data_IF_805314051765
#
_entry.id   IF_805314051765
#
_cell.length_a   1.000
_cell.length_b   1.000
_cell.length_c   1.000
_cell.angle_alpha   90.00
_cell.angle_beta   90.00
_cell.angle_gamma   90.00
#
_symmetry.space_group_name_H-M   'P 1'
#
loop_
_entity.id
_entity.type
_entity.pdbx_description
1 polymer ?
#
# COMPACT_ATOMS: atom_id res chain seq x y z
N UNK A 1 23.34 -21.73 -8.00
CA UNK A 1 23.52 -20.33 -8.12
C UNK A 1 23.00 -19.34 -7.48
N UNK A 2 22.12 -19.28 -6.41
CA UNK A 2 21.96 -18.44 -4.96
C UNK A 2 23.08 -17.79 -4.55
N UNK A 3 24.11 -18.43 -4.06
CA UNK A 3 25.54 -17.56 -3.63
C UNK A 3 25.99 -17.08 -4.49
N UNK A 4 25.82 -17.39 -5.50
CA UNK A 4 26.53 -16.77 -7.24
C UNK A 4 26.15 -15.37 -6.84
N UNK A 5 24.61 -15.46 -7.29
CA UNK A 5 24.39 -14.20 -7.15
C UNK A 5 24.19 -13.12 -6.16
N UNK A 6 23.98 -13.94 -4.58
CA UNK A 6 24.64 -12.64 -3.91
C UNK A 6 25.95 -12.49 -3.47
N UNK A 7 27.00 -13.42 -4.40
CA UNK A 7 28.02 -12.50 -4.27
C UNK A 7 28.34 -11.16 -5.06
N UNK A 8 27.38 -11.77 -6.41
CA UNK A 8 27.68 -10.70 -7.40
C UNK A 8 26.99 -9.38 -7.03
N UNK A 9 26.03 -9.35 -5.66
CA UNK A 9 25.18 -8.34 -5.33
C UNK A 9 23.48 -8.32 -5.92
N UNK A 10 23.26 -9.50 -6.52
CA UNK A 10 22.11 -9.47 -6.96
C UNK A 10 21.28 -9.87 -6.23
N UNK A 11 21.36 -10.33 -4.66
CA UNK A 11 20.06 -11.17 -4.08
C UNK A 11 21.12 -9.92 -2.72
N UNK A 12 20.01 -9.95 -1.99
CA UNK A 12 19.71 -8.86 -0.67
C UNK A 12 18.57 -8.80 0.31
N UNK A 13 19.08 -8.89 1.19
CA UNK A 13 17.49 -8.60 2.13
C UNK A 13 17.30 -7.39 2.59
N UNK A 14 15.79 -6.55 2.63
CA UNK A 14 15.73 -5.72 2.88
C UNK A 14 13.83 -5.71 2.89
N UNK A 15 13.73 -4.45 3.94
CA UNK A 15 12.39 -4.36 3.92
C UNK A 15 11.98 -3.97 3.35
N UNK A 16 10.49 -4.57 2.43
CA UNK A 16 9.68 -4.19 1.58
C UNK A 16 8.54 -4.39 2.01
N UNK A 17 7.02 -4.48 1.46
CA UNK A 17 5.91 -4.50 1.35
C UNK A 17 5.56 -5.58 1.02
N UNK A 18 4.89 -6.66 1.51
CA UNK A 18 4.88 -7.82 1.14
C UNK A 18 3.23 -8.43 1.02
N UNK A 19 2.58 -9.61 0.17
CA UNK A 19 1.34 -9.39 0.36
C UNK A 19 1.22 -10.75 1.27
N UNK A 20 1.07 -10.76 2.90
CA UNK A 20 0.97 -11.26 3.50
C UNK A 20 -0.88 -11.96 3.83
N UNK A 21 -0.58 -12.94 4.58
CA UNK A 21 -1.83 -14.30 4.74
C UNK A 21 -1.74 -14.18 6.51
N UNK A 22 -2.66 -13.18 7.08
CA UNK A 22 -2.82 -13.46 8.50
C UNK A 22 -3.26 -15.00 8.93
N UNK A 23 -4.19 -15.46 8.52
CA UNK A 23 -4.28 -16.62 8.64
C UNK A 23 -3.72 -17.83 8.83
N UNK A 24 -2.77 -17.70 7.21
CA UNK A 24 -1.77 -18.71 7.27
C UNK A 24 -0.71 -18.24 7.47
N UNK A 25 -0.40 -17.48 8.19
CA UNK A 25 0.98 -16.34 9.08
C UNK A 25 2.39 -16.68 7.67
N UNK A 26 2.10 -16.44 6.60
CA UNK A 26 3.29 -16.53 5.40
C UNK A 26 2.62 -15.25 4.46
N UNK A 27 3.95 -15.27 3.52
CA UNK A 27 3.86 -14.18 2.57
C UNK A 27 3.52 -14.75 1.05
N UNK A 28 2.85 -14.37 0.28
CA UNK A 28 2.03 -14.67 -0.48
C UNK A 28 2.56 -13.74 -1.88
N UNK A 29 2.94 -15.03 -2.82
CA UNK A 29 3.72 -14.27 -4.35
C UNK A 29 2.62 -13.69 -4.90
N UNK A 30 2.93 -12.42 -5.70
CA UNK A 30 1.97 -11.90 -6.33
C UNK A 30 1.22 -13.00 -7.35
N UNK A 31 1.78 -13.78 -8.48
CA UNK A 31 1.38 -15.24 -8.64
C UNK A 31 -0.04 -15.46 -8.11
N UNK A 32 -0.26 -15.22 -6.74
CA UNK A 32 -0.85 -16.20 -6.49
C UNK A 32 -1.88 -15.48 -5.50
N UNK A 33 -1.95 -14.46 -5.58
CA UNK A 33 -3.14 -13.29 -5.48
C UNK A 33 -3.64 -13.04 -6.39
N UNK A 34 -5.03 -13.36 -5.74
CA UNK A 34 -6.61 -13.73 -6.76
C UNK A 34 -6.91 -12.26 -6.62
N UNK A 35 -7.50 -11.36 -7.55
CA UNK A 35 -8.55 -9.96 -7.12
C UNK A 35 -10.10 -10.64 -7.17
N UNK A 36 -10.65 -10.42 -6.04
CA UNK A 36 -11.88 -10.92 -5.88
C UNK A 36 -12.72 -8.81 -5.84
N UNK A 37 -13.93 -8.85 -6.35
CA UNK A 37 -14.84 -7.96 -6.13
C UNK A 37 -15.48 -8.36 -5.19
N UNK A 38 -15.72 -7.01 -4.41
CA UNK A 38 -16.16 -7.11 -2.99
C UNK A 38 -17.22 -5.88 -3.43
N UNK A 39 -18.85 -5.94 -2.19
CA UNK A 39 -19.51 -4.70 -2.28
C UNK A 39 -18.63 -4.39 -0.65
N UNK A 40 -18.64 -3.21 -0.53
CA UNK A 40 -18.19 -2.70 0.87
C UNK A 40 -18.68 -1.16 1.36
N UNK A 41 -18.60 -0.95 2.69
CA UNK A 41 -18.97 0.43 2.63
C UNK A 41 -17.96 1.36 2.84
N UNK A 42 -17.93 2.80 1.53
CA UNK A 42 -17.12 3.45 1.50
C UNK A 42 -17.33 4.76 2.60
N UNK A 43 -16.39 5.35 3.72
CA UNK A 43 -16.29 6.07 4.45
C UNK A 43 -15.93 7.42 4.52
N UNK A 44 -17.00 8.63 4.07
CA UNK A 44 -16.24 10.12 3.93
C UNK A 44 -15.95 10.47 5.28
N UNK A 45 -14.89 11.03 5.52
CA UNK A 45 -14.42 11.65 7.09
C UNK A 45 -14.15 13.25 6.85
N UNK A 46 -14.51 14.34 7.57
CA UNK A 46 -13.43 14.97 7.93
C UNK A 46 -12.45 15.21 8.55
N UNK A 47 -10.95 15.75 7.79
CA UNK A 47 -9.63 15.25 8.44
C UNK A 47 -8.87 17.12 8.23
N UNK A 48 -9.05 18.03 9.27
CA UNK A 48 -8.62 19.15 9.60
C UNK A 48 -9.48 20.14 8.24
N UNK A 49 -8.79 20.49 6.93
CA UNK A 49 -9.41 21.41 5.79
C UNK A 49 -10.10 20.42 5.27
N UNK A 50 -9.68 18.88 5.24
CA UNK A 50 -9.88 18.06 3.89
C UNK A 50 -11.28 17.23 4.40
N UNK A 51 -11.46 16.48 3.21
CA UNK A 51 -12.47 15.57 3.21
C UNK A 51 -11.55 14.16 3.06
N UNK A 52 -11.73 13.37 3.48
CA UNK A 52 -11.17 12.01 3.02
C UNK A 52 -11.73 10.57 2.77
N UNK A 53 -11.54 9.71 1.83
CA UNK A 53 -12.87 8.88 1.70
C UNK A 53 -11.75 7.66 1.75
N UNK A 54 -12.08 6.59 2.69
CA UNK A 54 -11.51 5.32 2.76
C UNK A 54 -12.52 4.08 2.96
N UNK A 55 -12.21 2.44 2.17
CA UNK A 55 -13.04 1.43 2.99
C UNK A 55 -12.41 0.87 4.04
N UNK A 56 -11.26 0.98 4.58
CA UNK A 56 -10.22 1.02 5.67
C UNK A 56 -10.17 2.26 6.90
N UNK A 57 -11.38 2.20 7.77
CA UNK A 57 -11.27 3.35 8.72
C UNK A 57 -10.15 2.47 9.49
N UNK A 58 -10.18 1.19 9.88
CA UNK A 58 -8.75 0.56 10.71
C UNK A 58 -7.62 0.90 10.58
N UNK A 59 -7.12 1.22 9.13
CA UNK A 59 -5.48 1.59 9.00
C UNK A 59 -5.64 2.92 9.67
N UNK A 60 -6.71 3.62 10.13
CA UNK A 60 -6.28 5.38 10.18
C UNK A 60 -6.02 5.97 11.41
N UNK A 61 -5.66 5.78 12.42
CA UNK A 61 -4.65 5.74 13.36
C UNK A 61 -3.43 6.18 13.17
N UNK A 62 -2.57 6.03 12.16
CA UNK A 62 -1.46 6.48 11.49
C UNK A 62 -1.46 7.80 10.99
N UNK A 63 -2.21 8.31 10.58
CA UNK A 63 -2.65 9.26 9.70
C UNK A 63 -1.67 10.68 9.89
N UNK A 64 -0.83 10.93 9.37
CA UNK A 64 -0.09 11.93 9.47
C UNK A 64 0.10 12.63 8.23
N UNK A 65 -0.04 12.20 7.45
CA UNK A 65 0.23 12.48 5.66
C UNK A 65 -1.11 12.77 4.96
N UNK A 66 -1.39 13.67 4.30
CA UNK A 66 -2.14 14.42 3.42
C UNK A 66 -1.62 14.28 2.21
N UNK A 67 -1.52 13.51 1.17
CA UNK A 67 -1.39 13.52 -0.13
C UNK A 67 -2.72 13.97 -1.13
N UNK A 68 -2.35 14.66 -2.11
CA UNK A 68 -2.60 15.61 -3.23
C UNK A 68 -2.17 15.34 -4.33
N UNK A 69 -2.79 15.16 -5.94
CA UNK A 69 -1.92 15.70 -6.55
C UNK A 69 -1.31 17.05 -6.96
N UNK A 70 0.05 17.63 -7.58
CA UNK A 70 0.39 18.63 -7.67
C UNK A 70 -0.17 19.85 -8.55
N UNK A 71 -0.86 19.28 -9.68
CA UNK A 71 -1.61 20.03 -10.73
C UNK A 71 -3.01 20.07 -10.23
N UNK A 72 -3.95 19.27 -8.94
CA UNK A 72 -5.23 19.69 -8.49
C UNK A 72 -5.42 21.27 -8.13
N UNK A 73 -6.06 21.84 -9.43
CA UNK A 73 -6.65 23.28 -8.75
C UNK A 73 -7.06 23.57 -7.28
N UNK A 74 -8.08 22.49 -7.12
CA UNK A 74 -8.68 22.40 -5.96
C UNK A 74 -8.00 22.92 -4.78
N UNK A 75 -6.92 22.11 -4.35
CA UNK A 75 -5.67 22.24 -3.37
C UNK A 75 -4.38 23.11 -3.82
N UNK A 76 -4.52 23.88 -4.64
CA UNK A 76 -3.51 25.08 -5.06
C UNK A 76 -2.95 25.68 -4.23
N UNK A 77 -3.88 25.85 -3.07
CA UNK A 77 -3.26 26.86 -2.09
C UNK A 77 -2.71 25.96 -0.86
N UNK A 78 -2.64 25.06 -0.86
CA UNK A 78 -1.93 23.77 0.25
C UNK A 78 -0.31 23.72 -0.38
N UNK A 79 0.97 23.76 0.48
CA UNK A 79 2.59 23.41 -0.21
C UNK A 79 2.83 22.24 0.37
N UNK A 80 3.19 21.73 -0.36
CA UNK A 80 4.07 20.29 0.46
C UNK A 80 4.92 20.61 1.23
N UNK A 81 4.94 20.12 2.34
CA UNK A 81 5.66 19.98 4.12
C UNK A 81 4.63 21.34 4.44
N UNK A 82 3.71 21.80 4.62
CA UNK A 82 2.73 22.47 5.17
C UNK A 82 2.07 21.87 6.29
N UNK A 83 2.36 22.15 7.44
CA UNK A 83 1.27 21.27 8.50
C UNK A 83 -0.18 21.89 8.95
N UNK A 84 -0.56 21.19 9.30
CA UNK A 84 -1.81 21.67 10.32
C UNK A 84 -2.31 20.54 11.06
N UNK A 85 -3.41 21.31 11.87
CA UNK A 85 -4.14 20.51 13.08
C UNK A 85 -5.35 20.15 12.64
N UNK A 86 -5.82 18.40 12.83
CA UNK A 86 -6.71 17.92 12.99
C UNK A 86 -7.58 17.16 14.05
N UNK A 87 -8.64 16.98 14.47
CA UNK A 87 -9.16 16.19 15.25
C UNK A 87 -9.39 14.85 14.19
N UNK A 88 -9.09 13.84 15.01
CA UNK A 88 -8.92 12.34 14.89
C UNK A 88 -9.04 11.33 15.66
N UNK A 89 -9.25 10.36 15.18
CA UNK A 89 -9.89 9.03 16.17
C UNK A 89 -9.65 9.10 17.35
N UNK A 90 -8.02 9.68 17.74
CA UNK A 90 -7.57 9.39 19.09
C UNK A 90 -6.86 10.86 19.64
N UNK A 91 -7.73 12.08 19.57
CA UNK A 91 -7.79 13.21 19.20
C UNK A 91 -6.76 14.20 18.14
N UNK A 92 -6.43 15.18 18.59
CA UNK A 92 -5.59 16.21 17.72
C UNK A 92 -4.36 15.50 17.22
N UNK A 93 -4.44 15.79 16.07
CA UNK A 93 -3.08 15.10 15.06
C UNK A 93 -2.58 16.38 14.43
N UNK A 94 -1.28 16.42 14.45
CA UNK A 94 -0.27 17.40 13.25
C UNK A 94 -0.38 16.49 11.54
N UNK A 95 -0.75 17.00 10.65
CA UNK A 95 -0.77 16.37 9.78
C UNK A 95 -0.28 17.33 8.65
N UNK A 96 0.83 16.79 7.88
CA UNK A 96 1.87 17.40 6.76
C UNK A 96 1.36 16.80 5.20
N UNK A 97 1.03 18.26 4.33
CA UNK A 97 0.75 17.99 3.09
C UNK A 97 1.81 17.58 2.19
N UNK A 98 1.53 16.39 1.47
CA UNK A 98 2.25 16.19 0.49
C UNK A 98 1.92 16.04 -1.01
N UNK A 99 2.56 16.52 -1.87
CA UNK A 99 2.48 16.31 -3.21
C UNK A 99 3.22 15.23 -4.26
N UNK A 100 2.21 14.40 -4.61
CA UNK A 100 2.75 13.71 -5.20
C UNK A 100 1.75 12.92 -6.68
N UNK A 101 2.06 12.62 -7.93
CA UNK A 101 1.37 12.34 -9.00
C UNK A 101 0.64 11.09 -9.03
N UNK A 102 1.33 9.84 -7.80
CA UNK A 102 0.32 8.96 -7.33
C UNK A 102 -0.88 8.98 -7.24
N UNK A 103 -1.35 10.53 -6.75
CA UNK A 103 -2.81 10.61 -6.30
C UNK A 103 -3.94 10.76 -7.54
N UNK A 104 -5.23 9.95 -7.60
CA UNK A 104 -5.62 10.51 -8.78
C UNK A 104 -7.01 11.03 -8.68
N UNK A 105 -6.60 12.94 -9.29
CA UNK A 105 -7.88 13.84 -8.79
C UNK A 105 -9.36 13.28 -8.66
N UNK A 106 -9.61 12.56 -9.57
CA UNK A 106 -10.75 12.48 -9.96
C UNK A 106 -11.34 10.85 -8.80
N UNK A 107 -10.67 10.06 -8.27
CA UNK A 107 -11.14 9.64 -7.31
C UNK A 107 -11.38 10.17 -6.14
N UNK A 108 -12.44 10.06 -5.31
CA UNK A 108 -13.10 10.40 -3.93
C UNK A 108 -12.98 11.24 -3.97
N UNK A 109 -12.49 12.39 -3.24
CA UNK A 109 -12.71 13.56 -3.17
C UNK A 109 -10.44 14.89 -3.30
N UNK A 110 -10.12 13.79 -4.34
CA UNK A 110 -8.86 13.91 -4.97
C UNK A 110 -7.74 13.93 -3.84
N UNK A 111 -7.87 13.66 -2.40
CA UNK A 111 -7.20 13.74 -1.51
C UNK A 111 -7.27 12.51 -0.91
N UNK A 112 -6.23 11.96 -0.07
CA UNK A 112 -5.92 11.14 0.41
C UNK A 112 -5.24 11.02 1.60
N UNK A 113 -5.43 10.57 3.12
CA UNK A 113 -4.16 10.16 4.06
C UNK A 113 -3.86 8.96 3.70
N UNK A 114 -2.43 8.96 3.98
CA UNK A 114 -1.32 7.67 3.65
C UNK A 114 -1.46 6.09 5.05
N UNK A 115 -1.16 5.34 4.71
CA UNK A 115 -0.84 4.28 5.91
C UNK A 115 0.39 3.61 4.87
N UNK A 116 1.70 3.99 4.66
CA UNK A 116 2.42 3.10 4.34
C UNK A 116 3.00 1.69 4.97
N UNK A 117 2.48 1.66 5.58
CA UNK A 117 3.00 0.10 6.29
C UNK A 117 1.71 -1.30 5.38
N UNK A 118 0.62 -0.49 5.31
CA UNK A 118 -0.28 -1.27 5.03
C UNK A 118 -1.02 -0.98 3.88
N UNK A 119 -0.58 -0.43 2.47
CA UNK A 119 -1.06 -0.43 1.54
C UNK A 119 0.40 0.24 0.39
N UNK A 120 0.86 -1.02 -0.77
CA UNK A 120 1.76 -0.73 -1.45
C UNK A 120 1.77 0.75 -2.13
N UNK A 121 0.95 1.61 -2.62
CA UNK A 121 0.62 3.22 -3.01
C UNK A 121 1.11 4.03 -2.12
N UNK A 122 0.57 3.59 -1.03
CA UNK A 122 1.07 4.24 0.02
C UNK A 122 2.72 4.30 0.54
N UNK A 123 3.28 3.17 0.57
CA UNK A 123 4.94 2.78 0.99
C UNK A 123 5.28 3.37 -0.43
N UNK A 124 4.92 3.30 -1.47
CA UNK A 124 5.83 3.85 -2.42
C UNK A 124 5.88 5.41 -2.35
N UNK A 125 4.52 6.03 -2.05
CA UNK A 125 3.97 7.63 -2.02
C UNK A 125 5.28 8.10 -0.80
N UNK A 126 5.46 6.88 0.79
CA UNK A 126 6.34 7.11 1.53
C UNK A 126 7.97 6.91 1.19
N UNK A 127 8.33 6.05 0.57
CA UNK A 127 9.63 5.87 0.23
C UNK A 127 10.35 7.44 -0.36
N UNK A 128 9.29 7.57 -1.74
CA UNK A 128 9.52 8.73 -2.44
C UNK A 128 9.81 10.11 -1.62
N UNK A 129 9.39 10.49 -0.80
CA UNK A 129 9.02 11.36 0.09
C UNK A 129 10.05 11.21 1.40
N UNK A 130 10.71 10.43 1.58
CA UNK A 130 11.40 9.85 3.07
C UNK A 130 10.17 9.53 4.07
N UNK A 131 9.41 9.30 3.92
CA UNK A 131 8.69 9.45 5.15
C UNK A 131 8.20 8.56 5.94
N UNK A 132 7.83 8.73 6.94
CA UNK A 132 7.81 7.78 8.68
C UNK A 132 6.52 6.38 8.11
N UNK A 133 7.04 5.51 8.86
CA UNK A 133 5.78 4.25 8.18
C UNK A 133 5.25 3.25 9.52
N UNK A 134 4.00 3.81 10.04
CA UNK A 134 3.67 3.35 11.21
C UNK A 134 3.02 2.45 11.36
N UNK A 135 3.36 0.88 11.86
CA UNK A 135 2.58 -0.12 11.94
C UNK A 135 1.29 -0.03 12.41
N UNK A 136 0.41 -0.39 12.36
CA UNK A 136 -1.45 -0.21 12.84
C UNK A 136 -1.79 -1.51 13.16
N UNK A 137 -1.32 -2.38 11.96
CA UNK A 137 -2.11 -3.65 12.28
C UNK A 137 -0.84 -4.71 12.15
N UNK A 138 -1.43 -5.82 13.23
CA UNK A 138 -0.09 -6.80 13.49
C UNK A 138 -0.21 -8.03 12.36
N UNK A 139 0.62 -8.56 12.54
CA UNK A 139 1.04 -9.95 10.97
C UNK A 139 -0.43 -11.29 11.39
N UNK A 140 -1.17 -10.99 12.86
CA UNK A 140 -2.54 -11.75 13.07
C UNK A 140 -3.91 -11.13 12.63
N UNK A 141 -3.62 -10.24 11.98
CA UNK A 141 -4.75 -8.98 11.55
C UNK A 141 -5.54 -8.10 12.60
N UNK A 142 -5.10 -8.20 13.83
CA UNK A 142 -5.25 -7.46 15.02
C UNK A 142 -4.54 -5.49 15.26
N UNK A 143 -5.43 -5.14 16.05
CA UNK A 143 -4.63 -3.24 16.12
C UNK A 143 -3.81 -3.56 17.09
N UNK A 144 -2.70 -2.63 16.74
CA UNK A 144 -1.53 -2.62 17.45
C UNK A 144 -1.88 -1.34 18.96
N UNK A 145 -1.35 -1.38 20.01
CA UNK A 145 -1.26 -0.62 20.78
C UNK A 145 -1.58 0.79 20.49
N UNK A 146 -0.79 1.51 19.75
CA UNK A 146 -1.43 2.96 18.67
C UNK A 146 -3.10 3.30 18.63
N UNK A 147 -3.80 1.93 18.51
CA UNK A 147 -4.92 2.08 18.24
C UNK A 147 -6.10 2.44 19.72
N UNK A 148 -5.29 2.34 20.79
CA UNK A 148 -5.55 2.25 21.78
C UNK A 148 -6.52 1.58 22.71
N UNK A 149 -8.12 1.90 23.02
CA UNK A 149 -8.69 0.73 23.46
C UNK A 149 -9.32 0.38 22.57
N UNK A 150 -9.04 0.13 20.73
CA UNK A 150 -9.27 -1.16 19.87
C UNK A 150 -7.89 -1.99 19.83
N UNK A 151 -6.94 -1.92 20.62
CA UNK A 151 -5.53 -2.40 20.89
C UNK A 151 -6.45 -4.03 21.37
N UNK A 152 -5.43 -4.70 20.07
CA UNK A 152 -5.56 -6.36 20.05
C UNK A 152 -6.90 -7.02 19.69
N UNK A 153 -7.86 -5.99 19.19
CA UNK A 153 -9.19 -6.01 18.66
C UNK A 153 -8.81 -6.87 16.77
N UNK A 154 -9.11 -7.72 16.55
CA UNK A 154 -9.38 -7.98 15.43
C UNK A 154 -9.87 -7.09 14.05
N UNK A 155 -9.61 -6.36 12.95
CA UNK A 155 -9.75 -5.42 12.38
C UNK A 155 -11.23 -5.45 11.63
N UNK A 156 -11.68 -6.75 11.33
CA UNK A 156 -13.05 -6.32 10.86
C UNK A 156 -14.53 -6.50 12.22
N UNK A 157 -14.08 -6.90 13.17
CA UNK A 157 -14.64 -6.49 14.76
C UNK A 157 -14.37 -4.63 15.06
N UNK A 158 -12.95 -4.45 15.07
CA UNK A 158 -12.84 -2.66 15.42
C UNK A 158 -13.41 -1.92 14.32
N UNK A 159 -13.60 -2.55 13.01
CA UNK A 159 -13.86 -1.39 11.63
C UNK A 159 -14.94 -0.99 11.79
N UNK A 160 -16.10 -1.44 12.35
CA UNK A 160 -17.80 -0.29 12.67
C UNK A 160 -17.65 0.56 14.19
N UNK A 161 -16.69 -0.14 14.97
CA UNK A 161 -16.94 1.17 16.44
C UNK A 161 -15.72 1.74 16.04
N UNK A 162 -14.61 1.76 15.54
CA UNK A 162 -13.70 3.16 15.06
C UNK A 162 -14.54 4.08 13.86
N UNK A 163 -15.59 3.79 12.90
CA UNK A 163 -16.75 4.65 12.28
C UNK A 163 -17.69 5.22 13.43
N UNK A 164 -18.10 4.56 14.51
CA UNK A 164 -18.66 5.04 15.28
C UNK A 164 -18.49 6.07 15.95
N UNK A 165 -17.20 5.75 16.49
CA UNK A 165 -16.08 6.64 17.55
C UNK A 165 -16.30 7.90 16.56
N UNK A 166 -15.84 7.96 15.16
CA UNK A 166 -15.90 9.06 14.27
C UNK A 166 -16.74 9.97 14.20
N UNK A 167 -17.86 9.42 13.71
CA UNK A 167 -19.40 9.73 13.81
C UNK A 167 -19.85 10.37 15.27
N UNK A 168 -19.52 9.94 16.56
CA UNK A 168 -19.85 10.62 17.75
C UNK A 168 -18.70 12.05 18.05
N UNK A 169 -17.63 11.90 17.08
CA UNK A 169 -16.89 13.38 17.03
C UNK A 169 -17.46 14.06 15.66
N UNK A 170 -18.34 13.59 15.51
CA UNK A 170 -18.96 14.94 14.36
C UNK A 170 -18.03 15.17 13.03
N UNK A 171 -17.49 13.90 12.93
CA UNK A 171 -16.42 13.77 11.65
C UNK A 171 -16.85 13.14 10.27
N UNK A 172 -17.63 11.81 10.42
CA UNK A 172 -18.48 11.25 9.71
C UNK A 172 -19.19 11.93 8.46
N UNK A 173 -18.92 12.20 7.42
CA UNK A 173 -19.32 12.88 7.00
C UNK A 173 -20.48 12.33 5.75
N UNK A 174 -20.37 11.60 5.46
CA UNK A 174 -21.11 10.61 4.47
C UNK A 174 -20.25 8.81 4.27
N UNK A 175 -21.58 7.89 4.16
CA UNK A 175 -21.34 6.37 3.77
C UNK A 175 -22.01 6.18 2.37
N UNK A 176 -21.05 5.62 2.05
CA UNK A 176 -21.84 4.58 0.37
C UNK A 176 -21.77 3.15 0.72
N UNK A 177 -22.84 2.85 1.16
CA UNK A 177 -22.98 1.06 1.41
C UNK A 177 -23.02 0.18 0.28
N UNK A 178 -22.77 0.83 -1.22
CA UNK A 178 -22.72 0.38 -2.07
C UNK A 178 -21.24 0.26 -2.97
N UNK A 179 -20.10 0.34 -2.56
CA UNK A 179 -18.81 0.77 -3.17
C UNK A 179 -18.30 -0.92 -3.47
N UNK A 180 -18.23 -0.55 -4.56
CA UNK A 180 -17.47 -1.96 -5.03
C UNK A 180 -16.15 -1.75 -5.31
N UNK A 181 -14.85 -2.55 -4.95
CA UNK A 181 -13.73 -2.97 -4.93
C UNK A 181 -13.34 -3.96 -5.22
N UNK A 182 -11.96 -3.68 -5.64
CA UNK A 182 -11.27 -5.33 -5.73
C UNK A 182 -10.57 -5.20 -4.51
N UNK A 183 -10.96 -6.65 -3.46
CA UNK A 183 -9.87 -7.43 -2.79
C UNK A 183 -8.78 -8.16 -3.41
N UNK A 184 -7.67 -8.24 -2.82
CA UNK A 184 -6.77 -9.43 -2.71
C UNK A 184 -6.72 -10.23 -1.48
N UNK A 185 -6.98 -11.67 -2.63
CA UNK A 185 -7.50 -12.59 -1.60
C UNK A 185 -5.64 -13.74 -1.97
N UNK A 186 -5.83 -14.36 -1.48
CA UNK A 186 -4.56 -15.74 -1.30
C UNK A 186 -5.75 -17.18 -2.16
N UNK A 187 -4.98 -17.25 -2.84
CA UNK A 187 -5.76 -18.32 -4.35
C UNK A 187 -5.48 -19.66 -3.49
N UNK A 188 -4.65 -19.85 -2.63
CA UNK A 188 -4.97 -21.26 -1.74
C UNK A 188 -5.69 -21.34 -0.69
N UNK A 189 -5.81 -20.35 0.33
CA UNK A 189 -6.11 -20.45 1.38
C UNK A 189 -7.62 -19.06 1.26
N UNK A 190 -7.58 -18.43 0.54
CA UNK A 190 -8.81 -17.46 0.41
C UNK A 190 -9.30 -16.70 1.29
N UNK A 191 -8.01 -16.55 2.20
CA UNK A 191 -7.59 -15.75 3.30
C UNK A 191 -7.37 -13.96 2.46
N UNK A 192 -8.17 -12.95 3.10
CA UNK A 192 -7.95 -11.63 2.67
C UNK A 192 -6.68 -11.18 2.90
N UNK A 193 -5.79 -10.45 2.11
CA UNK A 193 -4.24 -10.43 2.02
C UNK A 193 -4.33 -8.88 2.95
N UNK A 194 -3.62 -8.83 4.09
CA UNK A 194 -2.85 -7.70 4.56
C UNK A 194 -1.49 -7.36 4.30
N UNK A 195 -1.72 -6.29 3.61
CA UNK A 195 -0.45 -5.93 3.16
C UNK A 195 1.16 -5.54 4.11
N UNK A 196 2.11 -6.14 4.56
CA UNK A 196 2.63 -5.81 5.46
C UNK A 196 4.02 -5.66 5.53
N UNK A 197 4.60 -4.59 5.77
CA UNK A 197 6.56 -4.61 5.71
C UNK A 197 7.19 -5.89 6.39
N UNK A 198 7.93 -6.89 5.63
CA UNK A 198 8.59 -7.30 6.01
C UNK A 198 10.39 -7.67 5.64
N UNK A 199 10.86 -7.81 6.25
CA UNK A 199 12.12 -8.36 6.14
C UNK A 199 12.36 -9.97 4.95
N UNK A 200 12.96 -9.43 3.78
CA UNK A 200 12.90 -10.38 2.74
C UNK A 200 13.65 -10.88 1.98
N UNK A 201 14.22 -11.77 1.52
CA UNK A 201 15.42 -12.03 -0.10
C UNK A 201 14.32 -11.41 -1.54
N UNK A 202 15.56 -10.69 -1.87
CA UNK A 202 15.13 -10.08 -3.43
C UNK A 202 15.96 -10.34 -4.18
N UNK A 203 15.66 -10.32 -5.16
CA UNK A 203 16.80 -10.55 -6.47
C UNK A 203 16.50 -8.96 -7.06
N UNK A 204 17.59 -8.44 -7.42
CA UNK A 204 18.11 -6.84 -8.48
C UNK A 204 17.77 -7.33 -9.66
N UNK A 205 16.80 -7.12 -9.87
CA UNK A 205 16.34 -7.55 -11.36
C UNK A 205 17.21 -6.72 -12.40
N UNK A 206 17.52 -5.34 -12.54
CA UNK A 206 17.85 -3.72 -12.89
C UNK A 206 18.91 -4.23 -12.60
N UNK A 207 19.99 -4.77 -11.90
CA UNK A 207 21.14 -4.31 -12.09
C UNK A 207 22.17 -5.07 -12.87
N UNK A 208 22.84 -4.15 -13.52
CA UNK A 208 23.87 -4.21 -15.06
C UNK A 208 24.89 -5.27 -14.65
N UNK A 209 24.80 -6.43 -13.96
CA UNK A 209 26.40 -7.01 -13.60
C UNK A 209 26.34 -8.49 -14.33
N UNK A 210 25.18 -8.77 -15.31
CA UNK A 210 24.98 -9.93 -15.67
C UNK A 210 26.03 -9.61 -17.07
N UNK A 211 27.31 -10.69 -17.76
CA UNK A 211 27.98 -9.92 -19.02
C UNK A 211 26.95 -11.13 -19.82
N UNK A 212 26.61 -10.97 -21.01
CA UNK A 212 25.89 -10.87 -21.79
C UNK A 212 25.90 -10.79 -23.29
N UNK A 213 26.32 -11.79 -24.23
CA UNK A 213 26.99 -11.19 -25.53
C UNK A 213 28.00 -10.04 -25.09
N UNK A 214 28.80 -10.00 -24.44
CA UNK A 214 29.90 -9.12 -24.44
C UNK A 214 29.39 -7.86 -23.82
N UNK A 215 28.08 -7.70 -23.39
CA UNK A 215 27.72 -6.46 -22.85
C UNK A 215 27.44 -6.51 -21.34
N UNK A 216 27.84 -5.36 -20.62
CA UNK A 216 27.43 -5.55 -19.28
C UNK A 216 25.28 -5.47 -18.88
N UNK A 217 24.78 -6.27 -18.93
CA UNK A 217 23.43 -6.35 -18.95
C UNK A 217 22.72 -6.64 -17.72
N UNK A 218 21.37 -6.00 -17.41
CA UNK A 218 20.80 -6.59 -16.00
C UNK A 218 19.90 -7.81 -16.31
N UNK A 219 19.41 -8.79 -15.20
CA UNK A 219 18.78 -10.15 -15.27
C UNK A 219 17.43 -9.75 -16.40
N UNK A 220 17.26 -8.49 -16.26
CA UNK A 220 15.40 -7.93 -17.13
C UNK A 220 15.95 -7.92 -18.45
N UNK A 221 17.33 -7.25 -18.31
CA UNK A 221 17.63 -6.86 -19.88
C UNK A 221 17.96 -8.11 -20.89
N UNK A 222 18.50 -9.38 -19.90
CA UNK A 222 18.78 -10.37 -20.02
C UNK A 222 17.62 -11.12 -21.22
N UNK A 223 16.57 -11.26 -20.33
CA UNK A 223 15.20 -12.30 -19.85
C UNK A 223 14.33 -10.99 -21.21
N UNK A 224 14.43 -10.40 -21.21
CA UNK A 224 13.97 -9.42 -22.60
C UNK A 224 14.37 -9.89 -24.10
N UNK A 225 15.81 -9.66 -23.99
CA UNK A 225 16.51 -9.72 -24.73
C UNK A 225 16.63 -11.81 -25.38
N UNK A 226 16.24 -12.66 -24.48
CA UNK A 226 16.54 -14.00 -25.05
C UNK A 226 15.28 -14.09 -25.82
N UNK A 227 13.90 -13.42 -25.29
CA UNK A 227 12.64 -13.69 -25.76
C UNK A 227 12.46 -13.18 -27.54
N UNK A 228 13.07 -11.37 -27.18
CA UNK A 228 13.15 -10.72 -28.20
C UNK A 228 14.25 -11.49 -29.78
N UNK A 229 14.98 -11.71 -29.54
CA UNK A 229 15.98 -12.31 -30.41
C UNK A 229 15.95 -13.54 -30.46
N UNK A 230 14.34 -14.08 -30.09
CA UNK A 230 14.53 -16.02 -30.07
C UNK A 230 15.17 -17.32 -29.83
N UNK A 231 15.96 -15.93 -28.63
CA UNK A 231 16.81 -17.81 -27.94
C UNK A 231 15.81 -18.45 -27.04
N UNK A 232 15.09 -17.40 -27.13
CA UNK A 232 13.73 -19.11 -26.38
C UNK A 232 12.79 -18.51 -26.86
N UNK A 233 11.80 -19.78 -26.80
CA UNK A 233 10.32 -19.35 -27.56
C UNK A 233 9.04 -20.19 -26.64
N UNK A 234 8.27 -18.79 -26.96
CA UNK A 234 6.93 -18.75 -25.37
C UNK A 234 6.09 -19.38 -26.43
N UNK A 235 5.37 -20.98 -25.48
CA UNK A 235 4.08 -21.44 -26.20
C UNK A 235 3.35 -21.66 -24.95
N UNK A 236 2.15 -21.28 -24.94
CA UNK A 236 1.54 -20.60 -26.87
C UNK A 236 1.68 -18.78 -26.88
N UNK A 237 1.88 -18.55 -28.18
CA UNK A 237 2.22 -17.04 -28.48
C UNK A 237 1.35 -16.20 -27.55
N UNK A 238 0.39 -16.27 -27.59
CA UNK A 238 -0.63 -15.23 -26.55
C UNK A 238 0.13 -15.11 -24.82
N UNK A 239 0.89 -15.94 -24.64
CA UNK A 239 1.86 -15.45 -23.62
C UNK A 239 3.37 -14.72 -23.74
N UNK A 240 3.54 -14.01 -24.91
CA UNK A 240 4.73 -13.46 -25.97
C UNK A 240 4.49 -11.83 -25.42
N UNK A 241 3.70 -11.64 -24.27
CA UNK A 241 3.05 -10.18 -24.33
C UNK A 241 4.13 -9.42 -23.49
#
# INVERSE_FOLDING_TARGET
SFIKMYNDGLIYRGHRIVNWDPNLETTISDDEVERKEETAKFYTFQYGPFQISTARPETKFGDKYVVMHPKDKRYAKYKHGETFEAEWINGKVTATVIKDEAVDPEFGTGVMTITPWHDITDFEIAERHGLDKQQIIDYHGKLLPIAKEFAGMPIAEARPLIVKKLDEKGLLVSVDDNYVHNIAVNERGKGIIEPQIKLQWFVDVNKQVVDWKGKKLSLKEVMQAVIRDKDIDIIPTRYKK
#
